data_IF_090426761483
#
_entry.id   IF_090426761483
#
_cell.length_a   1.000
_cell.length_b   1.000
_cell.length_c   1.000
_cell.angle_alpha   90.00
_cell.angle_beta   90.00
_cell.angle_gamma   90.00
#
_symmetry.space_group_name_H-M   'P 1'
#
loop_
_entity.id
_entity.type
_entity.pdbx_description
1 polymer ?
#
# COMPACT_ATOMS: atom_id res chain seq x y z
N UNK A 1 2.45 15.84 23.52
CA UNK A 1 1.42 16.14 21.81
C UNK A 1 2.58 15.13 20.95
N UNK A 2 2.25 14.40 20.82
CA UNK A 2 2.77 13.74 19.29
C UNK A 2 3.26 14.64 18.50
N UNK A 3 4.73 14.54 18.25
CA UNK A 3 5.47 15.51 17.17
C UNK A 3 4.63 15.31 16.07
N UNK A 4 5.15 16.46 15.38
CA UNK A 4 4.65 15.92 14.01
C UNK A 4 5.80 15.78 12.94
N UNK A 5 5.19 14.63 12.47
CA UNK A 5 6.16 13.68 11.27
C UNK A 5 6.97 14.92 10.56
N UNK A 6 8.15 14.90 10.30
CA UNK A 6 9.14 15.70 9.80
C UNK A 6 8.85 15.27 8.19
N UNK A 7 8.75 15.78 7.18
CA UNK A 7 8.62 15.43 5.63
C UNK A 7 9.80 16.29 4.88
N UNK A 8 10.49 15.54 4.24
CA UNK A 8 10.98 16.36 3.63
C UNK A 8 10.52 16.90 2.18
N UNK A 9 10.59 18.05 2.12
CA UNK A 9 10.38 19.01 1.07
C UNK A 9 10.14 18.58 -0.72
N UNK A 10 9.33 18.82 -0.86
CA UNK A 10 9.29 18.05 -2.84
C UNK A 10 8.37 19.01 -3.58
N UNK A 11 8.98 18.78 -4.75
CA UNK A 11 8.01 19.79 -5.58
C UNK A 11 7.00 18.92 -6.66
N UNK A 12 5.87 19.60 -6.91
CA UNK A 12 4.98 19.03 -7.81
C UNK A 12 5.40 19.08 -9.08
N UNK A 13 5.98 20.09 -9.64
CA UNK A 13 7.14 20.05 -10.60
C UNK A 13 8.06 19.13 -10.91
N UNK A 14 8.92 18.18 -10.25
CA UNK A 14 9.61 17.10 -10.37
C UNK A 14 8.69 15.86 -10.88
N UNK A 15 7.79 16.02 -10.74
CA UNK A 15 6.62 14.99 -11.36
C UNK A 15 5.80 15.22 -12.51
N UNK A 16 6.41 16.00 -13.13
CA UNK A 16 6.05 16.33 -14.89
C UNK A 16 6.46 15.64 -15.78
N UNK A 17 7.72 15.44 -15.58
CA UNK A 17 8.23 14.65 -16.82
C UNK A 17 7.39 12.76 -16.79
N UNK A 18 7.46 12.84 -15.59
CA UNK A 18 6.07 11.21 -15.71
C UNK A 18 4.93 11.41 -15.52
N UNK A 19 4.42 12.33 -15.52
CA UNK A 19 2.80 12.50 -15.48
C UNK A 19 2.35 13.55 -16.85
N UNK A 20 2.92 14.48 -17.19
CA UNK A 20 2.52 15.00 -18.26
C UNK A 20 2.35 16.57 -17.41
N UNK A 21 2.04 17.15 -18.83
CA UNK A 21 1.50 18.55 -18.38
C UNK A 21 0.13 18.82 -17.69
N UNK A 22 -0.30 18.28 -18.56
CA UNK A 22 -2.07 17.84 -18.36
C UNK A 22 -2.34 17.78 -16.91
N UNK A 23 -1.79 16.45 -16.24
CA UNK A 23 -2.14 15.97 -15.05
C UNK A 23 -1.38 17.18 -13.77
N UNK A 24 -0.30 17.74 -14.28
CA UNK A 24 0.12 19.04 -13.32
C UNK A 24 -1.03 20.13 -13.03
N UNK A 25 -1.25 20.76 -14.56
CA UNK A 25 -2.37 21.61 -14.37
C UNK A 25 -3.65 21.14 -13.46
N UNK A 26 -4.42 20.12 -13.90
CA UNK A 26 -5.44 19.65 -13.12
C UNK A 26 -5.28 19.82 -12.02
N UNK A 27 -3.97 19.18 -11.03
CA UNK A 27 -3.75 19.12 -9.67
C UNK A 27 -3.48 20.48 -9.35
N UNK A 28 -2.74 21.58 -9.80
CA UNK A 28 -3.11 22.94 -9.48
C UNK A 28 -4.17 23.62 -9.41
N UNK A 29 -4.98 23.53 -10.77
CA UNK A 29 -6.23 23.65 -10.48
C UNK A 29 -7.27 22.95 -9.07
N UNK A 30 -7.15 22.13 -9.22
CA UNK A 30 -8.07 21.57 -7.80
C UNK A 30 -7.26 22.18 -6.40
N UNK A 31 -5.73 22.40 -6.29
CA UNK A 31 -5.31 22.78 -5.49
C UNK A 31 -5.65 24.17 -5.20
N UNK A 32 -5.98 24.80 -6.56
CA UNK A 32 -6.29 26.50 -6.00
C UNK A 32 -7.18 26.83 -5.19
N UNK A 33 -8.67 25.68 -5.46
CA UNK A 33 -9.76 25.65 -4.80
C UNK A 33 -9.67 25.85 -3.03
N UNK A 34 -9.07 25.50 -2.44
CA UNK A 34 -7.86 24.95 -0.92
C UNK A 34 -6.94 25.50 -0.24
N UNK A 35 -6.76 26.72 -1.53
CA UNK A 35 -5.09 27.62 -1.02
C UNK A 35 -5.20 28.47 0.13
N UNK A 36 -4.26 27.93 1.29
CA UNK A 36 -4.36 28.46 2.15
C UNK A 36 -4.98 27.43 2.89
N UNK A 37 -5.52 26.41 2.89
CA UNK A 37 -6.62 25.74 3.84
C UNK A 37 -5.46 24.82 5.05
N UNK A 38 -5.82 24.36 6.36
CA UNK A 38 -4.72 23.56 7.13
C UNK A 38 -5.75 22.04 7.18
N UNK A 39 -4.73 21.30 6.69
CA UNK A 39 -4.92 20.11 6.24
C UNK A 39 -4.19 19.24 7.41
N UNK A 40 -4.74 18.18 8.34
CA UNK A 40 -4.24 17.54 9.24
C UNK A 40 -3.81 15.63 8.83
N UNK A 41 -3.27 15.13 8.81
CA UNK A 41 -3.26 14.11 8.61
C UNK A 41 -3.06 12.73 9.55
N UNK A 42 -3.88 11.91 9.92
CA UNK A 42 -3.60 11.33 11.40
C UNK A 42 -3.57 9.71 11.13
N UNK A 43 -2.63 9.33 11.39
CA UNK A 43 -2.11 7.67 11.43
C UNK A 43 -1.57 7.06 12.33
N UNK A 44 -1.22 5.64 11.96
CA UNK A 44 -0.50 4.76 13.55
C UNK A 44 0.76 4.77 13.74
N UNK A 45 1.63 5.39 12.07
CA UNK A 45 3.02 5.02 11.90
C UNK A 45 3.36 5.88 11.00
N UNK A 46 4.78 6.33 11.16
CA UNK A 46 5.24 7.33 10.23
C UNK A 46 6.42 6.58 9.29
N UNK A 47 6.58 5.48 9.98
CA UNK A 47 7.66 4.52 9.39
C UNK A 47 6.92 3.15 8.79
N UNK A 48 7.73 2.04 7.63
CA UNK A 48 6.94 0.72 7.33
C UNK A 48 5.46 0.70 7.09
N UNK A 49 5.51 0.13 5.67
CA UNK A 49 4.30 0.29 4.86
C UNK A 49 3.90 1.20 4.10
N UNK A 50 2.21 0.79 3.58
CA UNK A 50 2.51 1.61 1.91
C UNK A 50 1.89 3.13 2.75
N UNK A 51 0.88 3.17 3.89
CA UNK A 51 0.19 4.57 4.10
C UNK A 51 1.30 5.41 4.70
N UNK A 52 2.72 5.01 5.42
CA UNK A 52 3.38 6.13 5.73
C UNK A 52 4.21 6.17 4.12
N UNK A 53 4.49 5.55 3.05
CA UNK A 53 5.08 5.64 2.31
C UNK A 53 4.43 7.07 1.30
N UNK A 54 3.03 6.76 0.87
CA UNK A 54 1.92 7.88 0.57
C UNK A 54 2.30 9.51 0.91
N UNK A 55 1.82 9.03 2.37
CA UNK A 55 1.84 10.40 3.65
C UNK A 55 3.12 11.28 3.52
N UNK A 56 4.45 10.43 3.14
CA UNK A 56 5.48 11.52 3.12
C UNK A 56 5.67 12.31 1.96
N UNK A 57 4.89 11.34 0.77
CA UNK A 57 4.92 12.58 -0.53
C UNK A 57 3.84 13.16 -0.48
N UNK A 58 2.36 13.16 -0.03
CA UNK A 58 1.64 13.48 -0.27
C UNK A 58 1.29 15.10 0.46
N UNK A 59 1.88 15.28 2.02
CA UNK A 59 2.12 15.85 2.53
C UNK A 59 2.83 17.05 2.38
N UNK A 60 3.99 16.78 1.80
CA UNK A 60 5.06 17.42 0.96
C UNK A 60 4.69 18.39 -0.06
N UNK A 61 4.16 17.46 -1.05
CA UNK A 61 3.71 17.98 -2.17
C UNK A 61 2.10 19.06 -1.71
N UNK A 62 1.48 18.47 -0.80
CA UNK A 62 0.08 19.61 -0.80
C UNK A 62 0.74 20.73 -0.22
N UNK A 63 1.67 21.11 0.73
CA UNK A 63 2.69 22.01 1.23
C UNK A 63 3.22 22.93 -0.23
N UNK A 64 3.84 22.22 -1.02
CA UNK A 64 4.14 22.48 -2.37
C UNK A 64 2.89 23.70 -3.17
N UNK A 65 2.04 22.85 -3.15
CA UNK A 65 0.62 23.52 -3.60
C UNK A 65 0.02 24.70 -3.32
N UNK A 66 0.68 24.95 -1.52
CA UNK A 66 0.18 26.22 -0.68
C UNK A 66 -0.93 25.89 -0.06
N UNK A 67 -1.14 24.81 0.42
CA UNK A 67 -1.86 24.06 1.34
C UNK A 67 -0.91 23.62 2.89
N UNK A 68 -1.51 23.88 3.78
CA UNK A 68 -0.35 23.81 4.97
C UNK A 68 -1.25 22.45 5.44
N UNK A 69 0.18 21.50 5.16
CA UNK A 69 -0.65 20.02 5.39
C UNK A 69 0.51 19.59 6.20
N UNK A 70 -0.09 19.06 7.76
CA UNK A 70 0.62 18.74 8.78
C UNK A 70 0.31 16.88 8.86
N UNK A 71 1.20 16.04 9.44
CA UNK A 71 0.91 14.64 9.90
C UNK A 71 1.52 14.38 11.59
N UNK A 72 0.79 13.80 11.79
CA UNK A 72 1.01 13.36 13.24
C UNK A 72 0.37 11.66 13.01
N UNK A 73 1.55 10.96 14.21
CA UNK A 73 1.34 9.55 14.60
C UNK A 73 0.46 9.68 15.92
N UNK A 74 -0.37 8.73 16.06
CA UNK A 74 -1.14 8.05 17.19
C UNK A 74 -0.07 7.55 17.84
N UNK A 75 -0.25 7.87 19.82
CA UNK A 75 0.34 6.85 20.24
C UNK A 75 -0.52 5.63 20.80
N UNK A 76 0.24 4.67 21.27
CA UNK A 76 0.00 3.24 21.55
C UNK A 76 0.78 2.46 22.46
N UNK A 77 -0.41 1.88 23.73
CA UNK A 77 0.56 0.55 23.57
C UNK A 77 0.71 -0.69 23.29
N UNK A 78 1.88 -1.60 23.36
CA UNK A 78 1.47 -3.04 23.03
C UNK A 78 0.40 -3.36 22.72
N UNK A 79 -0.75 -3.33 23.89
CA UNK A 79 -1.79 -4.31 23.71
C UNK A 79 -2.69 -3.19 23.27
N UNK A 80 -2.37 -2.19 23.20
CA UNK A 80 -3.40 -1.37 22.21
C UNK A 80 -3.34 -1.78 20.38
N UNK A 81 -1.56 -1.81 20.20
CA UNK A 81 -1.51 -2.25 18.35
C UNK A 81 -1.88 -3.82 18.48
N UNK A 82 -1.80 -4.97 19.86
CA UNK A 82 -1.90 -5.91 19.36
C UNK A 82 -3.70 -5.91 19.42
N UNK A 83 -4.55 -5.22 19.53
CA UNK A 83 -6.17 -5.06 19.93
C UNK A 83 -6.22 -4.55 18.11
N UNK A 84 -5.67 -3.60 17.88
CA UNK A 84 -5.60 -3.23 16.38
C UNK A 84 -5.34 -3.80 15.65
N UNK A 85 -3.89 -4.70 15.58
CA UNK A 85 -3.70 -5.36 14.56
C UNK A 85 -4.62 -6.69 14.45
N UNK A 86 -4.92 -7.45 15.60
CA UNK A 86 -6.60 -7.94 15.40
C UNK A 86 -7.82 -7.82 15.00
N UNK A 87 -8.01 -6.03 14.84
CA UNK A 87 -8.94 -5.81 14.34
C UNK A 87 -8.90 -5.54 12.57
N UNK A 88 -7.32 -5.30 12.15
CA UNK A 88 -6.71 -5.37 10.82
C UNK A 88 -7.29 -6.55 10.27
N UNK A 89 -6.81 -7.66 10.79
CA UNK A 89 -6.69 -8.73 10.17
C UNK A 89 -8.48 -8.89 10.33
N UNK A 90 -9.01 -8.75 11.46
CA UNK A 90 -10.41 -8.93 11.10
C UNK A 90 -11.38 -8.61 9.84
N UNK A 91 -11.15 -7.20 9.66
CA UNK A 91 -11.77 -6.50 8.82
C UNK A 91 -11.24 -6.55 7.62
N UNK A 92 -10.37 -7.61 7.35
CA UNK A 92 -9.84 -8.11 5.73
C UNK A 92 -10.24 -9.60 6.11
N UNK A 93 -11.62 -10.23 6.85
CA UNK A 93 -11.89 -10.93 7.03
C UNK A 93 -11.52 -12.45 7.74
N UNK A 94 -10.46 -12.03 8.71
CA UNK A 94 -10.33 -12.78 9.72
C UNK A 94 -11.16 -12.80 10.73
N UNK A 95 -11.53 -14.47 11.44
CA UNK A 95 -12.16 -14.78 12.65
C UNK A 95 -11.99 -13.69 13.97
N UNK A 96 -12.62 -12.96 14.24
CA UNK A 96 -12.49 -12.61 16.13
C UNK A 96 -13.52 -11.95 16.61
N UNK A 97 -13.45 -12.87 17.47
CA UNK A 97 -14.40 -12.15 18.94
C UNK A 97 -13.98 -10.91 19.71
N UNK A 98 -15.03 -9.69 19.16
CA UNK A 98 -14.76 -8.55 19.58
C UNK A 98 -14.81 -8.48 21.11
N UNK A 99 -14.40 -8.57 21.90
CA UNK A 99 -14.59 -8.44 23.76
C UNK A 99 -14.61 -6.96 23.82
N UNK A 100 -15.33 -6.66 25.04
CA UNK A 100 -15.65 -5.62 25.86
C UNK A 100 -14.23 -4.86 26.68
N UNK A 101 -13.06 -5.92 26.69
CA UNK A 101 -11.58 -5.57 27.04
C UNK A 101 -10.87 -5.25 25.95
N UNK A 102 -10.88 -5.35 24.65
CA UNK A 102 -10.34 -5.20 23.45
C UNK A 102 -11.47 -3.74 22.95
N UNK A 103 -12.16 -3.56 23.30
CA UNK A 103 -12.86 -2.35 22.86
C UNK A 103 -12.74 -1.30 23.95
N UNK A 104 -12.60 -1.29 25.90
CA UNK A 104 -11.73 -0.73 26.38
C UNK A 104 -10.46 -0.23 26.24
N UNK A 105 -9.77 -1.10 25.77
CA UNK A 105 -7.86 -0.87 25.47
C UNK A 105 -8.13 0.62 24.19
N UNK A 106 -8.86 0.15 22.93
CA UNK A 106 -9.14 0.62 22.08
C UNK A 106 -9.67 2.01 22.40
N UNK A 107 -10.69 2.22 23.02
CA UNK A 107 -11.49 3.66 23.69
C UNK A 107 -10.33 4.16 24.51
N UNK A 108 -10.46 3.74 25.44
CA UNK A 108 -8.79 4.79 26.48
C UNK A 108 -7.75 4.86 25.25
N UNK A 109 -7.18 4.56 24.31
CA UNK A 109 -6.13 4.72 23.71
C UNK A 109 -6.57 6.32 22.51
N UNK A 110 -7.89 5.77 21.90
CA UNK A 110 -8.25 7.06 20.85
C UNK A 110 -8.77 8.11 21.85
N UNK A 111 -9.35 7.97 23.06
CA UNK A 111 -9.42 9.43 23.80
C UNK A 111 -8.20 9.89 24.33
N UNK A 112 -7.74 9.21 24.85
CA UNK A 112 -5.70 9.94 24.63
C UNK A 112 -5.23 10.76 23.32
N UNK A 113 -5.40 9.68 22.46
CA UNK A 113 -5.04 10.36 21.59
C UNK A 113 -5.72 12.08 20.91
N UNK A 114 -7.03 11.76 20.83
CA UNK A 114 -7.64 13.07 20.69
C UNK A 114 -7.72 13.77 21.67
N UNK A 115 -7.59 13.84 23.09
CA UNK A 115 -7.23 14.83 24.04
C UNK A 115 -5.42 15.17 23.44
N UNK A 116 -4.89 14.77 22.76
CA UNK A 116 -3.73 14.73 22.32
C UNK A 116 -3.85 16.00 21.02
N UNK A 117 -4.06 15.73 20.43
CA UNK A 117 -4.86 16.44 18.66
C UNK A 117 -4.55 17.79 19.04
N UNK A 118 -3.76 19.04 17.64
CA UNK A 118 -4.20 20.01 17.52
C UNK A 118 -5.39 20.62 17.08
N UNK A 119 -5.93 21.28 17.51
CA UNK A 119 -7.36 22.38 16.81
C UNK A 119 -6.33 22.62 15.64
N UNK A 120 -8.00 23.83 15.00
CA UNK A 120 -7.81 24.65 14.35
C UNK A 120 -7.61 24.40 12.87
N UNK A 121 -7.65 22.91 12.18
CA UNK A 121 -7.80 22.41 10.97
C UNK A 121 -9.00 22.62 9.68
N UNK A 122 -8.82 23.21 8.76
CA UNK A 122 -10.11 23.23 7.93
C UNK A 122 -10.70 21.22 7.70
N UNK A 123 -9.73 20.65 7.24
CA UNK A 123 -9.75 19.40 7.46
C UNK A 123 -9.08 18.34 7.85
N UNK A 124 -9.42 17.72 8.41
CA UNK A 124 -8.38 16.03 9.27
C UNK A 124 -9.23 14.71 8.22
N UNK A 125 -8.21 14.00 7.89
CA UNK A 125 -8.15 12.74 7.41
C UNK A 125 -7.20 12.00 8.18
N UNK A 126 -8.16 10.69 8.67
CA UNK A 126 -7.86 9.61 10.18
C UNK A 126 -7.84 8.49 8.69
N UNK A 127 -6.51 7.84 8.88
CA UNK A 127 -5.77 6.91 7.87
C UNK A 127 -6.32 5.66 9.02
N UNK A 128 -7.19 4.06 8.64
CA UNK A 128 -7.38 2.80 8.74
C UNK A 128 -8.08 2.82 10.29
N UNK A 129 -8.24 1.52 10.90
CA UNK A 129 -9.14 1.20 11.70
C UNK A 129 -8.21 1.95 12.90
N UNK A 130 -6.45 1.94 13.26
CA UNK A 130 -6.44 2.40 14.52
C UNK A 130 -6.81 3.87 15.03
N UNK A 131 -6.71 4.83 14.89
CA UNK A 131 -7.38 6.21 14.81
C UNK A 131 -8.65 6.30 14.92
N UNK A 132 -9.65 5.18 14.44
CA UNK A 132 -11.16 5.62 13.59
C UNK A 132 -12.17 5.99 14.78
N UNK A 133 -11.73 5.77 15.69
CA UNK A 133 -12.59 6.55 16.82
C UNK A 133 -12.53 7.91 17.28
N UNK A 134 -10.97 8.30 17.20
CA UNK A 134 -10.82 9.52 17.59
C UNK A 134 -11.81 10.96 17.09
N UNK A 135 -12.45 10.97 16.30
CA UNK A 135 -13.02 11.62 15.94
C UNK A 135 -14.32 12.10 17.17
N UNK A 136 -15.28 10.51 17.04
CA UNK A 136 -15.97 10.31 18.17
C UNK A 136 -15.63 11.05 19.26
N UNK A 137 -14.27 10.28 20.20
CA UNK A 137 -14.16 11.23 21.48
C UNK A 137 -14.15 12.42 21.45
N UNK A 138 -14.03 13.45 20.49
CA UNK A 138 -13.60 14.89 20.03
C UNK A 138 -14.94 15.49 20.52
N UNK A 139 -16.11 14.29 19.49
CA UNK A 139 -17.41 15.11 19.36
C UNK A 139 -18.22 14.80 20.92
N UNK A 140 -18.10 13.59 21.58
CA UNK A 140 -18.57 13.80 22.41
C UNK A 140 -18.20 14.43 23.70
N UNK A 141 -16.83 15.42 23.56
CA UNK A 141 -16.20 16.20 24.19
C UNK A 141 -16.53 17.94 23.57
N UNK A 142 -17.65 17.76 22.66
CA UNK A 142 -17.55 19.12 22.31
C UNK A 142 -16.54 20.19 21.64
N UNK A 143 -15.69 19.13 20.90
CA UNK A 143 -14.32 19.52 20.71
C UNK A 143 -14.49 19.73 18.88
N UNK A 144 -14.83 18.92 18.03
CA UNK A 144 -15.33 19.25 16.91
C UNK A 144 -14.90 20.40 16.04
N UNK A 145 -13.84 20.14 15.46
CA UNK A 145 -14.07 21.59 14.39
C UNK A 145 -13.48 21.16 12.84
N UNK A 146 -14.08 21.61 12.28
CA UNK A 146 -13.16 21.25 11.11
C UNK A 146 -14.36 19.97 10.11
N UNK A 147 -13.80 19.60 8.95
CA UNK A 147 -14.59 18.18 8.15
C UNK A 147 -13.41 17.53 8.32
N UNK A 148 -14.24 16.14 8.77
CA UNK A 148 -13.77 15.26 9.13
C UNK A 148 -13.75 13.83 7.63
N UNK A 149 -12.36 12.80 7.66
CA UNK A 149 -12.75 12.32 6.17
C UNK A 149 -11.84 10.85 6.70
N UNK A 150 -12.11 9.76 6.67
CA UNK A 150 -11.97 8.87 7.20
C UNK A 150 -11.44 7.91 5.58
N UNK A 151 -9.93 7.64 6.22
CA UNK A 151 -9.88 6.83 4.89
C UNK A 151 -9.39 5.49 4.89
N UNK A 152 -9.73 4.66 4.64
CA UNK A 152 -9.52 2.68 4.82
C UNK A 152 -8.58 2.51 3.33
N UNK A 153 -7.93 1.99 3.81
CA UNK A 153 -6.70 1.44 2.79
C UNK A 153 -6.78 -0.29 3.17
N UNK A 154 -7.15 -0.99 3.80
CA UNK A 154 -7.24 -1.98 3.67
C UNK A 154 -8.54 -3.31 2.72
N UNK A 155 -8.14 -3.93 2.46
CA UNK A 155 -9.47 -5.11 2.30
C UNK A 155 -10.85 -5.45 2.91
N UNK A 156 -12.21 -4.78 2.64
CA UNK A 156 -13.10 -4.45 3.35
C UNK A 156 -14.27 -5.27 2.51
N UNK A 157 -14.28 -5.95 1.60
CA UNK A 157 -14.93 -6.86 1.06
C UNK A 157 -15.61 -7.90 1.39
N UNK A 158 -14.88 -8.50 2.72
CA UNK A 158 -15.46 -9.39 3.55
C UNK A 158 -15.21 -9.66 5.09
N UNK A 159 -15.39 -8.30 5.60
CA UNK A 159 -15.26 -8.10 7.30
C UNK A 159 -15.69 -9.04 8.21
N UNK A 160 -14.95 -9.61 9.30
CA UNK A 160 -15.91 -9.84 10.09
C UNK A 160 -17.23 -9.18 10.31
N UNK A 161 -18.43 -9.64 11.00
CA UNK A 161 -19.22 -8.87 11.07
C UNK A 161 -19.40 -7.89 12.44
N UNK A 162 -18.72 -8.84 13.56
CA UNK A 162 -18.66 -8.04 14.62
C UNK A 162 -17.80 -7.13 14.70
N UNK A 163 -16.25 -6.96 13.93
CA UNK A 163 -15.24 -5.80 13.93
C UNK A 163 -16.23 -4.60 13.51
N UNK A 164 -16.92 -5.05 12.24
CA UNK A 164 -17.18 -4.35 11.51
C UNK A 164 -18.37 -3.31 11.99
N UNK A 165 -19.27 -4.50 12.57
CA UNK A 165 -20.13 -2.95 13.10
C UNK A 165 -19.96 -2.26 14.22
N UNK A 166 -18.88 -2.88 15.12
CA UNK A 166 -18.23 -1.62 16.21
C UNK A 166 -17.42 -0.46 15.12
N UNK A 167 -17.02 -0.56 14.34
CA UNK A 167 -16.14 0.07 13.88
C UNK A 167 -16.97 1.47 12.72
N UNK A 168 -18.60 0.84 12.07
CA UNK A 168 -19.03 1.32 11.78
C UNK A 168 -19.59 2.48 12.02
N UNK A 169 -20.34 2.19 13.27
CA UNK A 169 -20.70 3.10 14.47
C UNK A 169 -19.48 4.09 14.48
N UNK A 170 -18.54 4.69 14.57
CA UNK A 170 -17.62 5.70 14.86
C UNK A 170 -16.79 5.98 13.29
N UNK A 171 -17.14 5.26 12.21
CA UNK A 171 -16.70 5.96 10.67
C UNK A 171 -18.21 6.55 10.31
N UNK A 172 -19.40 6.29 10.96
CA UNK A 172 -20.60 7.09 10.48
C UNK A 172 -20.83 8.51 11.08
N UNK A 173 -19.85 8.43 11.82
CA UNK A 173 -19.39 10.38 12.61
C UNK A 173 -18.87 11.18 11.65
N UNK A 174 -17.69 10.62 10.51
CA UNK A 174 -17.68 11.47 9.46
C UNK A 174 -18.26 12.00 8.81
N UNK A 175 -17.72 13.17 7.35
CA UNK A 175 -18.02 13.74 6.94
C UNK A 175 -17.79 12.84 5.57
N UNK A 176 -16.92 12.42 5.50
CA UNK A 176 -16.41 11.73 4.10
C UNK A 176 -15.78 10.01 4.50
N UNK A 177 -16.05 9.58 4.01
CA UNK A 177 -15.35 8.06 4.01
C UNK A 177 -14.77 8.00 2.77
N UNK A 178 -13.48 7.52 2.41
CA UNK A 178 -12.49 7.14 1.81
C UNK A 178 -12.30 5.95 1.10
N UNK A 179 -12.38 5.18 0.21
CA UNK A 179 -12.27 3.78 -0.08
C UNK A 179 -11.21 3.06 -1.48
N UNK A 180 -10.77 2.36 -1.34
CA UNK A 180 -9.76 1.87 -2.88
C UNK A 180 -10.40 2.07 -3.80
N UNK A 181 -11.51 1.17 -3.62
CA UNK A 181 -12.74 0.58 -4.16
C UNK A 181 -14.18 0.15 -4.32
N UNK A 182 -15.07 0.46 -5.23
CA UNK A 182 -16.70 0.29 -4.92
C UNK A 182 -16.55 -0.94 -3.95
N UNK A 183 -15.65 -2.03 -4.70
CA UNK A 183 -16.30 -3.68 -3.53
C UNK A 183 -15.93 -3.11 -1.98
N UNK A 184 -14.95 -2.25 -1.70
CA UNK A 184 -14.75 -1.98 -0.18
C UNK A 184 -15.52 -1.15 0.46
N UNK A 185 -17.01 -0.78 -0.32
CA UNK A 185 -18.19 0.35 0.82
C UNK A 185 -18.70 -0.83 0.79
N UNK A 186 -19.06 -0.65 2.43
CA UNK A 186 -19.99 -1.64 3.36
C UNK A 186 -20.99 -1.14 2.79
N UNK A 187 -22.41 -2.04 2.28
CA UNK A 187 -24.15 -1.68 2.26
C UNK A 187 -24.10 -1.56 3.53
N UNK A 188 -25.20 0.23 3.54
CA UNK A 188 -25.53 0.28 4.60
C UNK A 188 -24.85 1.11 5.84
N UNK A 189 -23.22 1.66 5.30
CA UNK A 189 -23.03 2.43 5.68
C UNK A 189 -23.49 3.57 5.41
N UNK A 190 -23.61 4.69 6.87
CA UNK A 190 -24.58 5.65 6.54
C UNK A 190 -24.16 6.90 7.39
N UNK A 191 -24.06 7.92 7.17
CA UNK A 191 -23.46 9.35 7.54
C UNK A 191 -22.48 9.77 6.22
N UNK A 192 -20.95 9.17 6.31
CA UNK A 192 -20.24 10.01 5.81
C UNK A 192 -20.87 9.54 3.96
N UNK A 193 -19.90 11.25 3.34
CA UNK A 193 -20.29 10.77 1.93
C UNK A 193 -19.32 10.05 1.30
N UNK A 194 -19.36 8.90 0.50
CA UNK A 194 -18.43 7.63 0.17
C UNK A 194 -17.96 8.57 -1.21
N UNK A 195 -16.25 8.21 -0.62
CA UNK A 195 -15.21 8.14 -2.28
C UNK A 195 -14.45 7.07 -2.43
N UNK A 196 -14.39 6.45 -3.98
CA UNK A 196 -13.57 5.72 -3.83
C UNK A 196 -12.25 6.52 -4.55
N UNK A 197 -10.93 6.60 -3.99
CA UNK A 197 -9.54 6.72 -4.09
C UNK A 197 -8.39 5.86 -4.10
N UNK A 198 -7.93 5.28 -5.23
CA UNK A 198 -7.52 4.40 -5.56
C UNK A 198 -5.55 5.01 -4.84
N UNK A 199 -5.07 3.94 -4.66
CA UNK A 199 -3.71 4.93 -3.98
C UNK A 199 -2.83 5.15 -5.10
N UNK A 200 -1.61 5.64 -5.43
CA UNK A 200 -0.96 5.99 -6.10
C UNK A 200 0.76 5.53 -5.70
N UNK A 201 1.33 5.00 -7.14
CA UNK A 201 3.44 5.69 -6.32
C UNK A 201 3.67 6.85 -6.84
N UNK A 202 4.78 7.13 -6.27
CA UNK A 202 5.71 8.25 -6.44
C UNK A 202 6.64 7.77 -7.77
N UNK A 203 6.47 8.39 -8.55
CA UNK A 203 7.67 8.09 -9.75
C UNK A 203 8.78 8.64 -9.97
N UNK A 204 9.37 9.34 -8.36
CA UNK A 204 10.33 9.93 -8.77
C UNK A 204 11.00 9.68 -7.49
N UNK A 205 10.48 9.22 -6.75
CA UNK A 205 10.60 8.37 -4.99
C UNK A 205 12.07 7.07 -5.41
N UNK A 206 12.86 7.23 -4.49
CA UNK A 206 13.98 6.15 -4.86
C UNK A 206 13.73 4.44 -4.97
N UNK A 207 12.20 4.13 -4.27
CA UNK A 207 11.89 3.13 -5.24
C UNK A 207 11.73 3.17 -6.37
N UNK A 208 11.04 4.19 -7.52
CA UNK A 208 10.93 4.20 -8.55
C UNK A 208 11.39 5.01 -10.02
N UNK A 209 12.39 6.04 -9.17
CA UNK A 209 13.15 6.85 -10.42
C UNK A 209 13.88 5.52 -11.27
N UNK A 210 14.18 6.22 -11.90
CA UNK A 210 14.83 5.30 -12.97
C UNK A 210 16.43 5.14 -12.86
N UNK A 211 17.04 3.87 -12.78
CA UNK A 211 18.57 3.68 -12.29
C UNK A 211 18.97 3.18 -13.24
N UNK A 212 20.17 3.89 -13.60
CA UNK A 212 21.76 3.27 -14.54
C UNK A 212 21.28 1.86 -14.74
N UNK A 213 22.06 0.91 -15.19
CA UNK A 213 22.36 -0.83 -15.69
C UNK A 213 23.03 -0.77 -14.49
N UNK A 214 24.53 -0.19 -14.85
CA UNK A 214 25.49 -0.42 -13.81
C UNK A 214 25.48 -0.43 -12.52
N UNK A 215 24.07 0.49 -11.95
CA UNK A 215 23.74 0.01 -10.30
C UNK A 215 22.81 -0.60 -9.93
N UNK A 216 21.73 -1.45 -10.81
CA UNK A 216 21.00 -2.68 -10.97
C UNK A 216 21.74 -3.80 -11.13
N UNK A 217 22.89 -3.47 -12.06
CA UNK A 217 24.00 -4.74 -11.71
C UNK A 217 24.72 -5.02 -10.46
N UNK A 218 25.32 -3.95 -10.09
CA UNK A 218 25.63 -3.88 -8.54
C UNK A 218 25.17 -4.88 -7.79
N UNK A 219 23.89 -4.03 -7.69
CA UNK A 219 22.50 -4.70 -6.72
C UNK A 219 22.71 -5.76 -7.00
N UNK A 220 21.87 -6.55 -7.88
CA UNK A 220 22.16 -7.95 -8.24
C UNK A 220 22.94 -8.78 -7.76
N UNK A 221 24.61 -8.41 -8.09
CA UNK A 221 25.75 -9.03 -7.44
C UNK A 221 25.59 -9.08 -6.35
N UNK A 222 25.80 -8.01 -5.50
CA UNK A 222 25.82 -7.95 -4.29
C UNK A 222 24.91 -8.79 -3.56
N UNK A 223 23.85 -9.37 -4.00
CA UNK A 223 22.99 -10.39 -3.40
C UNK A 223 22.94 -11.92 -4.09
N UNK A 224 24.02 -11.74 -4.88
CA UNK A 224 24.38 -13.39 -5.51
C UNK A 224 23.11 -13.89 -6.04
N UNK A 225 22.37 -12.60 -6.71
CA UNK A 225 21.02 -12.82 -8.43
C UNK A 225 22.10 -12.92 -9.51
N UNK A 226 21.96 -13.83 -10.21
CA UNK A 226 22.54 -13.33 -11.60
C UNK A 226 21.54 -13.03 -13.01
N UNK A 227 22.21 -12.08 -13.47
CA UNK A 227 21.03 -11.18 -14.28
C UNK A 227 21.30 -11.57 -15.58
N UNK A 228 21.83 -12.75 -16.05
CA UNK A 228 21.79 -13.68 -17.12
C UNK A 228 20.67 -14.61 -16.97
N UNK A 229 19.90 -15.23 -15.93
CA UNK A 229 19.11 -16.65 -15.96
C UNK A 229 17.60 -15.14 -15.45
N UNK A 230 16.54 -15.91 -16.15
CA UNK A 230 15.34 -15.63 -15.47
C UNK A 230 14.82 -15.18 -14.51
N UNK A 231 14.68 -14.35 -13.30
CA UNK A 231 13.76 -13.78 -12.31
C UNK A 231 12.67 -13.29 -12.80
N UNK A 232 11.59 -14.29 -11.65
CA UNK A 232 10.80 -14.02 -10.65
C UNK A 232 11.04 -12.71 -9.08
N UNK A 233 9.97 -12.39 -9.24
CA UNK A 233 10.35 -11.69 -7.91
C UNK A 233 9.20 -11.41 -7.12
N UNK A 234 8.76 -11.65 -5.91
CA UNK A 234 7.58 -11.12 -4.70
C UNK A 234 8.29 -10.20 -3.96
N UNK A 235 7.80 -8.83 -3.48
CA UNK A 235 7.94 -7.88 -2.68
C UNK A 235 7.06 -7.83 -1.76
N UNK A 236 7.15 -7.91 -0.87
CA UNK A 236 5.58 -7.70 -0.02
C UNK A 236 6.38 -7.88 1.76
N UNK A 237 5.55 -7.63 2.69
CA UNK A 237 5.80 -8.40 4.29
C UNK A 237 5.07 -9.52 3.95
N UNK A 238 5.60 -10.41 4.68
CA UNK A 238 5.45 -11.60 4.90
C UNK A 238 4.42 -11.85 6.00
N UNK A 239 3.11 -12.51 5.32
CA UNK A 239 2.17 -12.58 6.23
C UNK A 239 1.11 -13.30 5.12
N UNK A 240 -0.06 -14.00 6.28
CA UNK A 240 -0.37 -15.19 5.48
C UNK A 240 -1.74 -14.52 3.90
N UNK A 241 -1.56 -13.20 4.41
CA UNK A 241 -2.79 -13.10 2.65
C UNK A 241 -1.67 -12.50 1.63
N UNK A 242 -0.37 -12.86 1.84
CA UNK A 242 0.76 -12.82 0.53
C UNK A 242 1.11 -13.81 0.06
N UNK A 243 0.64 -14.77 0.87
CA UNK A 243 0.78 -16.03 -0.08
C UNK A 243 2.49 -16.59 -0.47
N UNK A 244 3.55 -16.54 0.70
CA UNK A 244 4.75 -16.42 0.10
C UNK A 244 5.18 -17.96 -0.28
N UNK A 245 4.33 -18.51 0.50
CA UNK A 245 4.82 -20.30 0.47
C UNK A 245 3.95 -21.09 -1.06
N UNK A 246 3.04 -19.90 -1.21
CA UNK A 246 2.09 -20.27 -2.15
C UNK A 246 3.10 -19.86 -3.57
N UNK A 247 3.87 -19.16 -3.52
CA UNK A 247 4.69 -18.25 -4.70
C UNK A 247 5.91 -19.40 -5.16
N UNK A 248 6.82 -19.87 -3.66
CA UNK A 248 7.52 -20.68 -4.26
C UNK A 248 6.96 -21.97 -4.80
N UNK A 249 5.46 -22.71 -4.25
CA UNK A 249 5.25 -23.99 -4.70
C UNK A 249 4.86 -23.54 -6.78
N UNK A 250 4.51 -22.21 -6.56
CA UNK A 250 4.63 -21.84 -8.31
C UNK A 250 5.59 -21.70 -9.28
N UNK A 251 6.83 -21.30 -7.74
CA UNK A 251 8.17 -20.99 -8.93
C UNK A 251 8.79 -22.48 -9.14
N UNK A 252 8.69 -23.45 -8.33
CA UNK A 252 8.85 -25.07 -7.96
C UNK A 252 8.33 -25.58 -9.56
N UNK A 253 6.54 -25.34 -9.76
CA UNK A 253 6.26 -25.88 -10.52
C UNK A 253 6.77 -25.72 -12.19
N UNK A 254 7.05 -24.38 -12.47
CA UNK A 254 7.62 -23.10 -13.28
C UNK A 254 9.00 -24.24 -13.93
N UNK A 255 9.62 -24.07 -12.40
CA UNK A 255 11.34 -24.51 -12.43
C UNK A 255 11.72 -26.04 -13.21
N UNK A 256 10.49 -26.77 -13.13
CA UNK A 256 10.48 -27.89 -13.46
C UNK A 256 10.48 -27.96 -15.31
N UNK A 257 10.02 -26.92 -15.82
CA UNK A 257 10.14 -26.11 -17.04
C UNK A 257 10.89 -25.03 -18.09
N UNK A 258 11.62 -24.77 -16.99
CA UNK A 258 12.41 -23.49 -16.73
C UNK A 258 13.57 -23.68 -15.60
N UNK A 259 14.55 -24.98 -15.52
CA UNK A 259 15.83 -24.92 -14.68
C UNK A 259 16.48 -23.57 -14.51
N UNK A 260 16.29 -22.48 -15.36
CA UNK A 260 17.92 -21.74 -14.80
C UNK A 260 16.68 -20.42 -14.13
N UNK A 261 15.07 -20.70 -14.37
CA UNK A 261 14.45 -19.77 -13.00
C UNK A 261 15.27 -19.43 -12.04
N UNK A 262 15.18 -18.36 -11.29
CA UNK A 262 15.19 -17.74 -10.19
C UNK A 262 14.31 -16.87 -9.74
N UNK A 263 13.86 -17.31 -8.41
CA UNK A 263 12.88 -16.70 -7.25
C UNK A 263 13.54 -15.71 -6.31
N UNK A 264 13.43 -14.72 -6.67
CA UNK A 264 13.67 -13.50 -5.62
C UNK A 264 12.65 -12.79 -5.05
N UNK A 265 12.21 -13.34 -3.48
CA UNK A 265 11.81 -13.22 -2.31
C UNK A 265 12.40 -11.89 -1.76
N UNK A 266 11.58 -11.16 -1.62
CA UNK A 266 12.08 -9.54 -0.54
C UNK A 266 11.00 -9.73 0.61
N UNK A 267 10.74 -9.57 1.73
CA UNK A 267 10.30 -9.51 3.16
C UNK A 267 10.52 -8.08 3.96
N UNK A 268 9.88 -7.14 3.93
CA UNK A 268 9.73 -6.37 4.76
C UNK A 268 9.81 -6.72 6.39
N UNK A 269 10.70 -6.56 7.03
CA UNK A 269 10.70 -7.17 8.51
C UNK A 269 10.38 -5.40 9.75
N UNK A 270 9.39 -5.88 10.43
CA UNK A 270 9.51 -5.26 11.45
C UNK A 270 9.74 -5.93 13.05
N UNK A 271 10.86 -4.88 13.75
CA UNK A 271 11.26 -5.51 14.79
C UNK A 271 10.22 -5.86 15.99
N UNK A 272 8.85 -5.45 15.83
CA UNK A 272 7.79 -5.39 16.59
C UNK A 272 6.38 -6.22 15.82
N UNK A 273 6.62 -7.05 14.92
CA UNK A 273 5.67 -7.25 13.68
C UNK A 273 6.05 -9.37 14.17
N UNK A 274 5.56 -10.02 15.33
CA UNK A 274 5.69 -11.17 15.45
C UNK A 274 5.19 -12.12 14.62
N UNK A 275 4.00 -11.83 13.91
CA UNK A 275 3.13 -12.56 12.98
C UNK A 275 4.19 -12.29 10.86
N UNK A 276 4.78 -11.35 10.18
CA UNK A 276 6.01 -11.12 9.75
C UNK A 276 6.87 -11.99 10.23
N UNK A 277 8.01 -12.42 11.52
CA UNK A 277 8.70 -13.24 11.65
C UNK A 277 8.32 -14.56 11.86
N UNK A 278 7.21 -14.86 12.18
CA UNK A 278 7.00 -16.44 12.16
C UNK A 278 6.67 -16.65 10.49
N UNK A 279 5.56 -15.51 9.56
CA UNK A 279 6.04 -16.00 8.34
C UNK A 279 6.92 -16.16 7.38
N UNK A 280 8.35 -15.33 7.91
CA UNK A 280 9.28 -15.35 7.35
C UNK A 280 9.91 -16.69 7.30
N UNK A 281 10.40 -17.28 9.14
CA UNK A 281 10.42 -18.39 9.28
C UNK A 281 10.07 -19.20 8.56
N UNK A 282 8.35 -19.94 8.15
CA UNK A 282 7.69 -20.53 7.59
C UNK A 282 8.24 -20.34 6.56
N UNK A 283 8.69 -19.51 5.48
CA UNK A 283 9.23 -19.54 4.00
C UNK A 283 10.64 -19.52 3.85
N UNK A 284 11.20 -19.48 4.66
CA UNK A 284 12.67 -19.99 4.83
C UNK A 284 12.32 -21.35 5.07
N UNK A 285 11.92 -22.21 6.32
CA UNK A 285 11.47 -24.02 6.15
C UNK A 285 11.22 -24.09 4.84
N UNK A 286 10.40 -23.49 4.13
CA UNK A 286 9.54 -23.78 2.96
C UNK A 286 10.40 -23.96 1.67
N UNK A 287 11.26 -23.12 1.54
CA UNK A 287 12.46 -22.67 0.24
C UNK A 287 13.46 -23.82 0.73
N UNK A 288 13.47 -24.49 2.09
CA UNK A 288 14.40 -25.96 2.30
C UNK A 288 15.36 -25.92 1.25
N UNK A 289 16.58 -25.28 1.18
CA UNK A 289 17.77 -24.85 1.26
C UNK A 289 17.69 -24.63 -0.58
N UNK A 290 17.00 -24.39 -1.08
CA UNK A 290 16.97 -23.87 -2.44
C UNK A 290 17.74 -23.28 -3.03
N UNK A 291 18.66 -22.83 -3.57
CA UNK A 291 19.86 -22.12 -3.96
C UNK A 291 19.57 -20.78 -5.44
N UNK A 292 18.28 -21.40 -5.87
CA UNK A 292 17.75 -20.59 -6.62
C UNK A 292 16.63 -19.84 -6.34
N UNK A 293 16.16 -19.69 -4.79
CA UNK A 293 14.99 -18.65 -4.14
C UNK A 293 16.17 -18.08 -3.16
N UNK A 294 16.05 -16.74 -3.65
CA UNK A 294 16.70 -15.97 -2.79
C UNK A 294 15.90 -14.92 -2.23
N UNK A 295 16.11 -15.57 -0.71
CA UNK A 295 15.15 -14.94 0.49
C UNK A 295 16.13 -13.74 1.27
N UNK A 296 15.33 -12.61 0.91
CA UNK A 296 16.06 -11.42 1.47
C UNK A 296 14.82 -10.58 2.25
N UNK A 297 15.94 -9.65 2.99
CA UNK A 297 14.94 -8.34 3.89
C UNK A 297 15.73 -7.15 4.19
N UNK A 298 14.73 -6.04 4.74
CA UNK A 298 15.64 -5.23 4.99
C UNK A 298 16.36 -5.08 6.12
N UNK A 299 16.71 -6.33 7.06
CA UNK A 299 17.71 -6.52 8.05
C UNK A 299 18.73 -7.16 6.93
N UNK A 300 18.82 -7.82 5.63
CA UNK A 300 19.91 -7.80 4.54
C UNK A 300 21.08 -6.37 4.00
N UNK A 301 20.24 -5.39 4.63
CA UNK A 301 20.32 -3.95 3.94
C UNK A 301 19.45 -3.42 2.62
N UNK A 302 18.45 -4.33 2.19
CA UNK A 302 17.40 -4.18 1.38
C UNK A 302 16.93 -2.92 1.82
N UNK A 303 17.04 -1.94 0.71
CA UNK A 303 16.23 -0.59 1.04
C UNK A 303 15.69 -0.23 -0.24
N UNK A 304 14.58 0.80 -0.44
CA UNK A 304 14.45 1.51 -1.52
C UNK A 304 14.97 1.37 -2.90
N UNK A 305 16.61 1.49 -3.16
CA UNK A 305 17.19 1.66 -4.14
C UNK A 305 17.58 -0.02 -4.33
N UNK A 306 17.55 -1.09 -3.89
CA UNK A 306 17.54 -2.40 -3.98
C UNK A 306 16.33 -2.94 -4.40
N UNK A 307 15.11 -2.43 -4.01
CA UNK A 307 13.54 -2.93 -4.12
C UNK A 307 13.73 -2.37 -5.90
N UNK A 308 13.60 -1.13 -6.06
CA UNK A 308 14.09 -0.87 -7.38
C UNK A 308 14.61 -1.20 -8.55
N UNK A 309 15.56 -1.48 -8.07
CA UNK A 309 16.70 -2.76 -8.72
C UNK A 309 16.22 -3.97 -9.05
N UNK A 310 15.93 -4.58 -7.92
CA UNK A 310 15.59 -6.08 -8.32
C UNK A 310 13.97 -6.24 -9.29
N UNK A 311 13.31 -4.75 -8.82
CA UNK A 311 11.88 -5.01 -9.48
C UNK A 311 12.52 -4.93 -11.20
N UNK A 312 13.32 -3.77 -11.33
CA UNK A 312 13.84 -3.60 -13.08
C UNK A 312 14.43 -4.70 -13.62
N UNK A 313 15.21 -5.50 -12.74
CA UNK A 313 15.95 -6.48 -13.13
C UNK A 313 15.04 -8.03 -13.33
N UNK A 314 13.72 -7.31 -13.18
CA UNK A 314 12.77 -8.91 -12.82
C UNK A 314 12.08 -8.97 -14.30
N UNK A 315 12.22 -10.46 -14.97
CA UNK A 315 11.08 -10.61 -16.28
C UNK A 315 9.76 -10.82 -15.72
N UNK A 316 9.34 -10.72 -14.54
CA UNK A 316 8.24 -10.98 -14.06
C UNK A 316 7.93 -10.39 -12.23
N UNK A 317 7.33 -9.74 -12.34
CA UNK A 317 6.79 -9.59 -10.43
C UNK A 317 5.64 -10.58 -10.10
N UNK A 318 5.88 -10.69 -8.92
CA UNK A 318 4.49 -11.81 -8.50
C UNK A 318 4.07 -11.40 -7.38
N UNK A 319 2.63 -11.51 -7.71
CA UNK A 319 2.23 -10.75 -6.11
C UNK A 319 0.76 -11.32 -5.82
N UNK A 320 1.04 -13.08 -5.78
CA UNK A 320 -0.32 -13.60 -5.82
C UNK A 320 -0.86 -13.73 -4.34
N UNK A 321 -1.51 -12.48 -3.89
CA UNK A 321 -1.93 -12.14 -2.75
C UNK A 321 -3.35 -12.63 -2.41
N UNK A 322 -3.89 -13.12 -2.00
CA UNK A 322 -5.52 -13.38 -1.24
C UNK A 322 -6.39 -13.05 -0.80
N UNK A 323 -5.79 -11.48 -0.12
CA UNK A 323 -6.19 -10.35 0.08
C UNK A 323 -5.58 -9.34 0.35
N UNK A 324 -5.70 -7.91 -0.33
CA UNK A 324 -4.99 -6.95 -1.04
C UNK A 324 -5.83 -6.11 -0.60
N UNK A 325 -5.49 -4.94 -0.05
CA UNK A 325 -5.96 -2.90 -0.40
C UNK A 325 -5.56 -2.64 -1.44
N UNK A 326 -4.67 -2.62 -2.42
CA UNK A 326 -4.02 -2.09 -3.17
C UNK A 326 -3.13 -2.62 -3.46
N UNK A 327 -1.88 -3.12 -3.21
CA UNK A 327 -0.55 -3.36 -3.67
C UNK A 327 0.34 -2.70 -4.23
N UNK A 328 0.81 -1.58 -3.81
CA UNK A 328 1.47 -1.11 -4.06
C UNK A 328 2.87 -1.50 -5.02
N UNK A 329 3.25 -2.52 -4.58
CA UNK A 329 4.14 -3.20 -5.42
C UNK A 329 4.18 -3.47 -6.92
N UNK A 330 2.49 -3.87 -7.09
CA UNK A 330 1.91 -4.23 -8.96
C UNK A 330 2.47 -3.50 -9.30
N UNK A 331 1.57 -1.66 -8.74
CA UNK A 331 1.95 -0.57 -9.81
C UNK A 331 3.50 -0.46 -10.05
N UNK A 332 4.27 -0.24 -9.27
CA UNK A 332 5.59 -0.12 -9.10
C UNK A 332 6.14 -1.08 -9.92
N UNK A 333 6.23 -2.23 -9.86
CA UNK A 333 6.71 -3.27 -11.00
C UNK A 333 6.00 -2.97 -12.51
N UNK A 334 4.69 -2.53 -12.78
CA UNK A 334 4.12 -2.10 -13.84
C UNK A 334 4.83 -1.07 -14.17
N UNK A 335 5.22 -0.17 -13.84
CA UNK A 335 5.39 1.58 -13.63
C UNK A 335 7.14 1.74 -14.39
N UNK A 336 7.97 0.44 -14.21
CA UNK A 336 8.99 -0.43 -14.49
C UNK A 336 8.82 -0.98 -15.65
N UNK A 337 7.99 -1.26 -16.12
CA UNK A 337 7.42 -1.89 -17.84
C UNK A 337 7.44 -3.50 -17.59
N UNK A 338 7.75 -4.10 -16.49
CA UNK A 338 7.12 -5.92 -15.99
C UNK A 338 5.82 -6.16 -16.18
N UNK A 339 5.28 -7.13 -16.62
CA UNK A 339 4.61 -7.59 -16.23
C UNK A 339 3.99 -8.21 -15.38
N UNK A 340 2.82 -8.24 -14.32
CA UNK A 340 2.41 -8.78 -12.78
C UNK A 340 1.65 -10.17 -12.91
N UNK A 341 2.03 -10.82 -12.41
CA UNK A 341 1.32 -12.13 -12.06
C UNK A 341 0.55 -11.76 -10.42
N UNK A 342 -0.70 -11.28 -10.48
CA UNK A 342 -1.70 -10.57 -9.50
C UNK A 342 -2.57 -12.00 -9.01
N UNK A 343 -2.66 -11.95 -7.53
CA UNK A 343 -3.99 -12.72 -6.77
C UNK A 343 -5.06 -11.98 -7.30
N UNK A 344 -6.07 -12.72 -7.29
CA UNK A 344 -7.38 -11.97 -8.08
C UNK A 344 -8.39 -11.25 -6.98
N UNK A 345 -7.22 -10.34 -6.33
CA UNK A 345 -7.72 -10.08 -4.73
C UNK A 345 -7.62 -8.80 -4.71
N UNK A 346 -8.61 -7.86 -4.02
CA UNK A 346 -9.14 -6.53 -4.17
C UNK A 346 -8.09 -5.39 -5.11
N UNK A 347 -7.34 -4.43 -4.60
CA UNK A 347 -6.99 -3.60 -5.49
C UNK A 347 -6.60 -3.88 -6.58
N UNK A 348 -5.53 -5.62 -6.32
CA UNK A 348 -4.64 -5.92 -7.71
C UNK A 348 -5.79 -5.93 -9.02
N UNK A 349 -6.96 -6.06 -8.96
CA UNK A 349 -8.07 -6.07 -9.45
C UNK A 349 -7.84 -4.64 -10.41
N UNK A 350 -8.07 -3.90 -9.95
CA UNK A 350 -7.36 -2.46 -10.47
C UNK A 350 -6.36 -2.05 -11.29
N UNK A 351 -5.59 -2.70 -10.94
CA UNK A 351 -4.52 -2.62 -11.55
C UNK A 351 -3.99 -3.43 -12.37
N UNK A 352 -4.15 -4.76 -12.72
CA UNK A 352 -4.23 -5.23 -13.42
C UNK A 352 -5.42 -5.45 -14.20
N UNK A 353 -4.70 -5.43 -16.09
CA UNK A 353 -6.09 -5.84 -17.17
C UNK A 353 -5.71 -6.93 -17.45
N UNK A 354 -6.35 -7.90 -17.55
CA UNK A 354 -6.21 -9.72 -17.79
C UNK A 354 -5.65 -9.86 -19.07
N UNK A 355 -4.40 -10.18 -19.38
CA UNK A 355 -3.81 -10.68 -20.76
C UNK A 355 -3.50 -9.10 -21.67
N UNK A 356 -3.76 -8.02 -20.76
CA UNK A 356 -3.03 -6.73 -21.39
C UNK A 356 -2.12 -6.08 -20.65
N UNK A 357 -1.97 -6.05 -19.27
CA UNK A 357 -0.78 -5.57 -18.61
C UNK A 357 -0.42 -6.52 -17.59
N UNK A 358 -0.69 -8.10 -17.43
CA UNK A 358 -0.56 -8.76 -17.05
C UNK A 358 -1.43 -10.11 -16.24
N UNK A 359 -1.61 -10.60 -15.56
CA UNK A 359 -2.35 -11.93 -15.28
C UNK A 359 -3.13 -11.88 -14.02
N UNK A 360 -4.56 -11.92 -13.68
CA UNK A 360 -4.99 -12.45 -11.96
C UNK A 360 -5.02 -14.27 -12.17
N UNK A 361 -4.73 -14.33 -10.67
CA UNK A 361 -4.30 -16.13 -10.83
C UNK A 361 -4.96 -16.45 -9.28
N UNK A 362 -5.92 -17.51 -9.32
CA UNK A 362 -6.11 -18.10 -8.29
C UNK A 362 -5.86 -19.12 -7.50
N UNK A 363 -4.83 -19.79 -8.26
CA UNK A 363 -4.10 -20.89 -8.02
C UNK A 363 -2.61 -20.95 -7.96
N UNK A 364 -1.58 -22.10 -7.55
CA UNK A 364 -0.49 -22.13 -7.63
C UNK A 364 -0.02 -22.32 -9.07
N UNK A 365 -0.59 -23.59 -9.87
CA UNK A 365 -0.90 -24.20 -11.04
C UNK A 365 -1.02 -22.90 -12.01
N UNK A 366 -2.30 -22.15 -11.84
CA UNK A 366 -2.49 -20.93 -12.52
C UNK A 366 -0.95 -20.30 -12.83
N UNK A 367 -0.28 -19.90 -11.30
CA UNK A 367 0.49 -18.97 -11.38
C UNK A 367 2.23 -19.30 -12.03
N UNK A 368 1.98 -20.85 -11.89
CA UNK A 368 3.19 -21.14 -12.29
C UNK A 368 2.91 -21.60 -14.09
N UNK A 369 1.98 -21.87 -14.80
CA UNK A 369 2.05 -21.32 -16.38
C UNK A 369 1.81 -20.22 -16.85
N UNK A 370 1.76 -19.38 -15.85
CA UNK A 370 1.62 -17.70 -16.24
C UNK A 370 2.91 -17.02 -16.20
N UNK A 371 3.66 -18.00 -15.48
CA UNK A 371 5.31 -17.59 -15.32
C UNK A 371 5.57 -18.22 -16.65
N UNK A 372 5.55 -19.43 -16.62
CA UNK A 372 6.62 -20.25 -17.93
C UNK A 372 5.91 -19.57 -18.72
N UNK A 373 4.62 -19.30 -19.28
CA UNK A 373 4.32 -17.76 -21.05
C UNK A 373 5.00 -17.19 -20.63
N UNK A 374 5.06 -16.33 -19.76
CA UNK A 374 5.84 -14.96 -19.77
C UNK A 374 7.53 -14.61 -20.00
N UNK A 375 8.23 -16.10 -19.65
CA UNK A 375 9.37 -16.41 -19.41
C UNK A 375 9.57 -17.05 -20.86
N UNK A 376 8.87 -17.40 -21.28
CA UNK A 376 9.04 -18.19 -22.81
C UNK A 376 8.65 -17.14 -23.67
N UNK A 377 8.18 -15.94 -23.71
CA UNK A 377 7.68 -15.11 -24.83
C UNK A 377 8.23 -13.96 -24.56
N UNK A 378 9.80 -13.19 -24.77
CA UNK A 378 9.52 -12.12 -24.91
C UNK A 378 9.04 -10.87 -25.09
N UNK A 379 8.14 -11.60 -26.33
CA UNK A 379 7.53 -10.46 -26.93
C UNK A 379 6.02 -10.01 -26.62
N UNK A 380 5.23 -10.99 -26.26
CA UNK A 380 4.62 -11.02 -25.52
C UNK A 380 4.58 -10.41 -23.64
N UNK A 381 6.26 -10.06 -23.11
CA UNK A 381 6.21 -9.98 -21.94
C UNK A 381 6.77 -8.52 -22.46
N UNK A 382 7.35 -7.95 -23.00
CA UNK A 382 7.22 -6.43 -23.53
C UNK A 382 6.24 -5.71 -23.78
N UNK A 383 5.05 -6.27 -24.61
CA UNK A 383 3.68 -5.40 -24.79
C UNK A 383 3.40 -5.21 -23.28
N UNK A 384 3.44 -6.69 -22.69
CA UNK A 384 2.37 -6.79 -21.20
C UNK A 384 3.30 -5.54 -20.57
N UNK A 385 4.38 -5.54 -20.38
CA UNK A 385 5.21 -4.37 -19.45
C UNK A 385 4.62 -2.85 -20.04
N UNK A 386 4.87 -2.69 -21.52
CA UNK A 386 4.53 -1.52 -22.15
C UNK A 386 2.93 -0.98 -21.45
N UNK A 387 2.35 -1.73 -21.61
CA UNK A 387 0.76 -1.59 -21.27
C UNK A 387 0.31 -1.40 -20.54
N UNK A 388 1.32 -1.88 -19.13
CA UNK A 388 1.59 -1.95 -17.55
C UNK A 388 1.89 -0.39 -17.48
N UNK A 389 2.75 -0.20 -18.08
CA UNK A 389 3.66 1.23 -17.41
C UNK A 389 2.46 2.37 -17.74
N UNK A 390 1.73 2.23 -19.12
CA UNK A 390 1.02 3.40 -19.67
C UNK A 390 -0.31 3.28 -18.54
N UNK A 391 -0.98 2.29 -18.53
CA UNK A 391 -2.06 2.15 -17.10
C UNK A 391 -1.74 3.09 -16.14
N UNK A 392 -0.29 2.53 -15.52
CA UNK A 392 0.32 3.10 -14.08
C UNK A 392 0.39 5.02 -14.59
N UNK A 393 0.75 5.19 -15.57
CA UNK A 393 0.98 6.75 -15.70
C UNK A 393 -0.47 7.46 -15.88
N UNK A 394 -1.42 6.87 -16.67
CA UNK A 394 -2.73 7.51 -16.29
C UNK A 394 -3.20 7.54 -15.23
N UNK A 395 -3.45 6.30 -14.31
CA UNK A 395 -4.29 5.73 -13.58
C UNK A 395 -3.88 5.62 -11.70
N UNK A 396 -2.35 5.91 -11.44
CA UNK A 396 -2.30 5.22 -10.50
C UNK A 396 -0.43 5.88 -10.24
N UNK A 397 -0.26 7.46 -10.85
CA UNK A 397 0.68 8.47 -10.10
C UNK A 397 0.07 9.28 -9.38
N UNK A 398 1.15 9.86 -8.17
CA UNK A 398 0.38 10.56 -7.15
C UNK A 398 -0.24 11.92 -7.76
N UNK A 399 -0.08 12.68 -8.79
CA UNK A 399 -0.55 13.58 -9.38
C UNK A 399 -2.45 13.40 -9.53
N UNK A 400 -2.82 12.15 -9.86
CA UNK A 400 -4.58 12.24 -9.78
C UNK A 400 -4.83 11.93 -8.36
N UNK A 401 -4.05 10.92 -7.65
CA UNK A 401 -4.70 10.67 -6.31
C UNK A 401 -4.39 11.70 -5.34
N UNK A 402 -3.85 12.72 -5.34
CA UNK A 402 -3.73 14.03 -5.06
C UNK A 402 -4.96 14.98 -5.65
N UNK A 403 -5.12 15.34 -6.73
CA UNK A 403 -5.81 15.71 -7.39
C UNK A 403 -7.44 15.21 -6.97
N UNK A 404 -7.89 13.79 -6.97
CA UNK A 404 -8.35 13.27 -6.16
C UNK A 404 -8.98 14.02 -4.89
N UNK A 405 -8.28 13.52 -4.06
CA UNK A 405 -8.03 14.35 -2.71
C UNK A 405 -9.00 15.82 -2.03
N UNK A 406 -7.97 16.58 -3.12
CA UNK A 406 -8.15 17.76 -3.18
C UNK A 406 -9.92 18.47 -3.75
N UNK A 407 -10.34 17.19 -5.17
CA UNK A 407 -11.68 17.43 -4.83
C UNK A 407 -12.38 17.05 -3.86
N UNK A 408 -12.14 16.34 -3.63
CA UNK A 408 -13.27 15.19 -2.38
C UNK A 408 -13.02 16.14 -1.32
N UNK A 409 -11.84 16.73 -0.16
CA UNK A 409 -12.10 18.17 0.28
C UNK A 409 -12.61 19.12 -0.19
N UNK A 410 -12.95 19.50 -0.89
CA UNK A 410 -13.62 20.66 -1.52
C UNK A 410 -14.99 20.36 -2.09
N UNK A 411 -15.76 19.02 -1.73
CA UNK A 411 -16.84 18.71 -1.75
C UNK A 411 -17.51 18.60 -0.36
N UNK A 412 -16.42 18.33 0.78
CA UNK A 412 -16.83 18.27 2.35
C UNK A 412 -17.70 19.65 2.56
#
# INVERSE_FOLDING_TARGET
MSPSVPVVPRRVEDLRPAAGDEAIERLRDAASALAGARVLQVSSTAYGGGVAELLHTQVALLNDLGIHADWQVIEGTPEFFAVTKAVHNALQGADLAWTPEMERIYLERCHANAAALPDGYDFVIVHDPQPAAVLSMLEDEGRRSGKWAWRCHIDLSAPSPSAWEFFAGHVARYDGAVFTMPDFVRPGLQGPMTFTIPPSIDPVSDKNLTLADDVVRQVLARYGVDPTRPIATQISRFDPWKDPTGVIDAYRLAHEELPDLQLLMVASMAADDPEGQYYFELTEAHRNGDADVHLLSNLDGVGNVEVNAFQRASDVIVQKSIREGFGLVVAEGLWKGRPVIGGNAGGIRLQIEEGVSGFLVDSVEVCAGRMVRLLLDPDERARMGASGRERVRQRFLTPRELEDYLRMLAAL
#
